data_IF_888315815968
#
_entry.id   IF_888315815968
#
_cell.length_a   1.000
_cell.length_b   1.000
_cell.length_c   1.000
_cell.angle_alpha   90.00
_cell.angle_beta   90.00
_cell.angle_gamma   90.00
#
_symmetry.space_group_name_H-M   'P 1'
#
loop_
_entity.id
_entity.type
_entity.pdbx_description
1 polymer ?
#
# COMPACT_ATOMS: atom_id res chain seq x y z
N UNK A 1 31.79 -14.83 6.59
CA UNK A 1 31.22 -15.60 5.20
C UNK A 1 30.10 -16.27 6.65
N UNK A 2 28.52 -16.02 7.01
CA UNK A 2 27.78 -16.71 7.68
C UNK A 2 27.43 -17.93 6.89
N UNK A 3 27.37 -18.86 8.18
CA UNK A 3 26.90 -20.55 8.08
C UNK A 3 25.47 -20.35 7.25
N UNK A 4 24.96 -20.27 6.16
CA UNK A 4 23.80 -20.84 5.17
C UNK A 4 22.70 -20.74 6.59
N UNK A 5 22.08 -21.31 7.78
CA UNK A 5 21.50 -21.82 8.80
C UNK A 5 21.95 -20.51 9.50
N UNK A 6 22.93 -19.72 9.77
CA UNK A 6 23.16 -18.19 10.41
C UNK A 6 22.27 -17.01 9.50
N UNK A 7 22.73 -17.43 7.97
CA UNK A 7 22.48 -16.43 7.25
C UNK A 7 20.47 -15.92 7.20
N UNK A 8 20.16 -17.38 7.29
CA UNK A 8 18.14 -17.59 7.14
C UNK A 8 17.93 -17.09 8.52
N UNK A 9 18.53 -17.18 9.42
CA UNK A 9 17.92 -16.68 10.65
C UNK A 9 18.16 -15.40 10.66
N UNK A 10 19.49 -14.38 10.49
CA UNK A 10 19.93 -13.19 9.98
C UNK A 10 18.41 -12.28 9.47
N UNK A 11 18.30 -13.16 8.26
CA UNK A 11 17.20 -12.87 6.97
C UNK A 11 16.04 -13.06 7.26
N UNK A 12 15.64 -13.48 8.49
CA UNK A 12 13.95 -13.39 9.01
C UNK A 12 14.25 -12.31 9.82
N UNK A 13 15.01 -12.13 11.05
CA UNK A 13 15.21 -11.26 11.92
C UNK A 13 14.91 -9.69 11.26
N UNK A 14 15.66 -9.40 10.11
CA UNK A 14 15.55 -8.38 9.26
C UNK A 14 14.80 -7.96 8.73
N UNK A 15 13.84 -9.53 8.16
CA UNK A 15 12.27 -9.04 7.61
C UNK A 15 11.31 -8.92 8.98
N UNK A 16 11.27 -9.50 10.28
CA UNK A 16 10.72 -9.01 10.90
C UNK A 16 10.79 -7.48 11.66
N UNK A 17 11.64 -7.23 11.77
CA UNK A 17 12.14 -5.59 12.01
C UNK A 17 11.57 -4.71 11.39
N UNK A 18 12.03 -5.18 9.91
CA UNK A 18 11.84 -3.94 8.81
C UNK A 18 10.32 -4.28 8.16
N UNK A 19 9.14 -5.37 8.80
CA UNK A 19 8.08 -5.67 8.44
C UNK A 19 8.22 -6.39 6.89
N UNK A 20 8.92 -6.84 6.56
CA UNK A 20 8.92 -7.34 5.10
C UNK A 20 8.07 -8.76 5.23
N UNK A 21 6.95 -9.09 4.57
CA UNK A 21 6.35 -10.03 4.94
C UNK A 21 7.36 -10.97 3.67
N UNK A 22 7.87 -11.98 4.33
CA UNK A 22 8.57 -13.06 3.43
C UNK A 22 7.79 -13.95 2.17
N UNK A 23 7.06 -13.84 2.54
CA UNK A 23 5.66 -14.50 1.71
C UNK A 23 5.40 -14.02 0.33
N UNK A 24 5.77 -12.56 0.68
CA UNK A 24 5.76 -12.21 -0.65
C UNK A 24 6.66 -11.79 -1.94
N UNK A 25 7.97 -12.51 -1.13
CA UNK A 25 8.90 -12.52 -2.29
C UNK A 25 9.41 -13.76 -2.59
N UNK A 26 9.55 -14.18 -3.22
CA UNK A 26 10.00 -15.06 -4.21
C UNK A 26 12.07 -15.26 -4.20
N UNK A 27 12.13 -16.34 -3.62
CA UNK A 27 13.63 -16.37 -3.59
C UNK A 27 14.31 -16.69 -5.54
N UNK A 28 13.27 -17.55 -5.47
CA UNK A 28 13.53 -17.82 -7.35
C UNK A 28 13.05 -17.22 -8.28
N UNK A 29 12.63 -15.77 -7.90
CA UNK A 29 12.20 -14.23 -8.47
C UNK A 29 13.09 -13.31 -8.38
N UNK A 30 14.17 -13.43 -7.84
CA UNK A 30 15.25 -12.31 -7.49
C UNK A 30 16.36 -12.70 -8.55
N UNK A 31 16.54 -11.22 -9.38
CA UNK A 31 18.05 -11.25 -9.40
C UNK A 31 19.06 -11.55 -8.73
N UNK A 32 20.51 -11.79 -9.61
CA UNK A 32 21.42 -11.85 -8.75
C UNK A 32 21.91 -10.76 -8.19
N UNK A 33 21.67 -9.54 -8.55
CA UNK A 33 21.99 -8.13 -8.02
C UNK A 33 20.91 -7.75 -6.89
N UNK A 34 20.08 -8.31 -6.81
CA UNK A 34 19.10 -7.88 -5.93
C UNK A 34 19.15 -9.26 -4.51
N UNK A 35 19.51 -10.30 -4.93
CA UNK A 35 19.89 -11.15 -3.93
C UNK A 35 21.20 -10.56 -2.91
N UNK A 36 22.51 -10.14 -4.08
CA UNK A 36 23.70 -9.52 -3.54
C UNK A 36 23.15 -8.26 -2.25
N UNK A 37 22.14 -6.95 -2.91
CA UNK A 37 21.69 -5.94 -2.31
C UNK A 37 21.07 -6.59 -1.05
N UNK A 38 19.87 -7.58 -1.26
CA UNK A 38 20.07 -8.16 0.43
C UNK A 38 20.20 -8.45 1.18
N UNK A 39 21.48 -9.49 0.83
CA UNK A 39 22.53 -9.60 1.02
C UNK A 39 23.49 -8.74 2.02
N UNK A 40 23.94 -7.73 1.56
CA UNK A 40 24.44 -6.67 2.11
C UNK A 40 23.79 -5.97 3.05
N UNK A 41 22.56 -5.59 2.75
CA UNK A 41 22.24 -5.23 3.63
C UNK A 41 21.20 -6.43 5.03
N UNK A 42 21.16 -7.55 4.92
CA UNK A 42 21.32 -8.06 5.66
C UNK A 42 22.57 -8.22 6.68
N UNK A 43 23.85 -8.44 6.35
CA UNK A 43 24.84 -8.30 6.95
C UNK A 43 25.00 -7.03 7.65
N UNK A 44 24.77 -5.54 7.40
CA UNK A 44 24.73 -4.44 7.78
C UNK A 44 23.69 -4.49 8.84
N UNK A 45 22.33 -5.15 8.48
CA UNK A 45 21.44 -4.89 9.73
C UNK A 45 21.59 -5.67 10.94
N UNK A 46 22.58 -7.04 10.65
CA UNK A 46 23.44 -7.81 11.95
C UNK A 46 24.51 -7.12 12.63
N UNK A 47 24.90 -6.19 12.03
CA UNK A 47 26.27 -5.62 12.33
C UNK A 47 27.36 -6.20 12.10
N UNK A 48 27.34 -7.33 10.82
CA UNK A 48 28.45 -7.95 10.27
C UNK A 48 29.19 -7.29 9.21
N UNK A 49 28.64 -6.28 8.72
CA UNK A 49 29.17 -5.16 7.74
C UNK A 49 28.80 -3.91 8.37
N UNK A 50 29.59 -2.83 7.56
CA UNK A 50 29.39 -1.47 8.01
C UNK A 50 28.97 -0.86 6.81
N UNK A 51 28.30 -0.08 6.61
CA UNK A 51 27.56 1.08 5.59
C UNK A 51 28.33 2.65 5.90
N UNK A 52 28.70 3.43 5.03
CA UNK A 52 29.18 4.67 4.99
C UNK A 52 28.92 5.65 4.37
N UNK A 53 27.70 6.88 5.14
CA UNK A 53 26.82 7.39 4.02
C UNK A 53 27.56 8.90 4.94
N UNK A 54 28.07 9.85 3.35
CA UNK A 54 29.15 11.23 3.74
C UNK A 54 28.41 12.29 4.16
N UNK A 55 26.97 11.97 3.81
CA UNK A 55 26.23 13.19 3.87
C UNK A 55 25.86 13.67 5.59
N UNK A 56 25.80 12.63 6.33
CA UNK A 56 25.51 12.86 7.61
C UNK A 56 23.77 12.79 7.69
N UNK A 57 22.86 12.70 6.62
CA UNK A 57 21.81 12.74 6.99
C UNK A 57 21.24 11.76 6.35
N UNK A 58 20.11 10.77 7.20
CA UNK A 58 19.00 9.70 6.26
C UNK A 58 19.07 9.43 5.08
N UNK A 59 19.83 8.16 4.98
CA UNK A 59 19.71 7.88 3.12
C UNK A 59 18.19 6.98 3.10
N UNK A 60 17.53 7.56 1.74
CA UNK A 60 16.31 6.31 1.36
C UNK A 60 17.09 5.68 0.43
N UNK A 61 16.73 4.31 0.40
CA UNK A 61 17.35 3.63 -0.24
C UNK A 61 16.10 2.50 -0.64
N UNK A 62 16.36 2.27 -2.06
CA UNK A 62 14.79 1.38 -2.84
C UNK A 62 15.38 0.48 -3.21
N UNK A 63 15.22 -1.01 -2.84
CA UNK A 63 15.74 -2.32 -2.83
C UNK A 63 14.70 -2.69 -3.95
N UNK A 64 14.95 -2.78 -5.20
CA UNK A 64 14.63 -3.87 -6.12
C UNK A 64 14.62 -5.24 -6.29
N UNK A 65 13.39 -5.66 -6.04
CA UNK A 65 13.29 -7.75 -6.13
C UNK A 65 12.93 -7.76 -7.54
N UNK A 66 12.51 -7.01 -8.43
CA UNK A 66 11.66 -7.67 -9.18
C UNK A 66 10.70 -7.57 -9.37
N UNK A 67 9.56 -8.40 -8.66
CA UNK A 67 8.39 -8.68 -7.92
C UNK A 67 7.83 -7.84 -7.26
N UNK A 68 8.71 -6.78 -6.72
CA UNK A 68 8.42 -5.54 -6.08
C UNK A 68 9.04 -4.79 -5.33
N UNK A 69 9.33 -3.68 -4.53
CA UNK A 69 10.27 -3.21 -3.96
C UNK A 69 10.47 -3.24 -2.15
N UNK A 70 11.47 -3.17 -1.70
CA UNK A 70 11.44 -2.45 -0.33
C UNK A 70 12.37 -1.04 -0.17
N UNK A 71 11.83 -0.63 0.73
CA UNK A 71 11.83 0.71 1.05
C UNK A 71 12.91 1.23 2.36
N UNK A 72 14.09 1.42 2.26
CA UNK A 72 14.29 1.69 3.51
C UNK A 72 15.16 2.88 3.89
N UNK A 73 15.19 3.60 5.16
CA UNK A 73 15.94 4.30 5.40
C UNK A 73 17.64 3.85 6.33
N UNK A 74 18.23 4.27 5.31
CA UNK A 74 19.40 4.28 6.76
C UNK A 74 19.95 4.93 7.49
N UNK A 75 19.55 5.11 8.71
CA UNK A 75 20.21 5.84 9.63
C UNK A 75 21.06 5.91 10.35
N UNK A 76 21.73 6.99 11.14
CA UNK A 76 22.89 6.82 11.42
C UNK A 76 22.58 6.58 12.93
N UNK A 77 22.89 5.27 13.75
CA UNK A 77 22.70 4.25 15.37
C UNK A 77 23.63 5.58 16.17
N UNK A 78 23.34 6.63 17.07
CA UNK A 78 23.62 7.35 17.79
C UNK A 78 24.91 6.91 19.09
N UNK A 79 24.00 5.64 19.62
CA UNK A 79 25.37 4.49 20.54
C UNK A 79 26.77 3.93 19.60
N UNK A 80 26.24 3.54 18.50
CA UNK A 80 27.24 2.69 17.75
C UNK A 80 28.08 4.02 16.69
N UNK A 81 27.21 4.85 16.63
CA UNK A 81 28.02 5.84 15.16
C UNK A 81 27.53 5.02 14.20
N UNK A 82 27.41 3.41 14.22
CA UNK A 82 27.18 3.06 12.78
C UNK A 82 25.87 3.05 11.79
N UNK A 83 26.01 3.14 10.38
CA UNK A 83 24.71 3.13 9.60
C UNK A 83 24.07 1.67 9.62
N UNK A 84 22.32 1.96 10.18
CA UNK A 84 22.22 0.48 10.13
C UNK A 84 20.90 1.12 9.36
N UNK A 85 20.37 0.11 8.12
CA UNK A 85 18.86 -0.21 7.28
C UNK A 85 17.96 -0.61 8.73
N UNK A 86 16.85 0.78 8.53
CA UNK A 86 15.42 0.48 9.33
C UNK A 86 14.52 1.04 8.04
N UNK A 87 13.12 0.46 8.56
CA UNK A 87 11.80 0.74 7.65
C UNK A 87 11.67 2.08 7.65
N UNK A 88 11.52 2.53 6.30
CA UNK A 88 11.29 3.41 5.49
C UNK A 88 10.34 4.18 6.25
N UNK A 89 9.08 3.05 6.45
CA UNK A 89 7.68 3.75 7.39
C UNK A 89 7.77 3.72 9.01
N UNK A 90 8.86 3.55 9.78
CA UNK A 90 9.28 3.61 10.69
C UNK A 90 9.25 5.48 11.00
N UNK A 91 8.44 6.02 11.69
CA UNK A 91 8.38 7.49 11.71
C UNK A 91 8.68 7.95 13.49
N UNK A 92 9.31 6.92 14.13
CA UNK A 92 9.41 6.74 15.72
C UNK A 92 10.54 8.26 15.74
N UNK A 93 11.45 7.93 14.88
CA UNK A 93 13.28 8.56 14.92
C UNK A 93 13.15 10.12 13.83
N UNK A 94 12.28 10.05 12.78
CA UNK A 94 12.44 10.89 11.66
C UNK A 94 11.07 11.69 11.19
N UNK A 95 11.17 12.89 11.07
CA UNK A 95 9.99 13.56 10.18
C UNK A 95 9.54 13.34 8.87
N UNK A 96 9.15 13.23 8.01
CA UNK A 96 8.71 13.44 6.72
C UNK A 96 8.67 15.10 6.45
N UNK A 97 8.45 15.17 5.25
CA UNK A 97 8.28 16.87 5.06
C UNK A 97 8.48 17.05 3.37
N UNK A 98 7.90 17.76 2.83
CA UNK A 98 7.90 18.10 1.28
C UNK A 98 8.04 19.39 1.20
N UNK A 99 9.04 20.37 0.59
CA UNK A 99 8.97 21.94 0.17
C UNK A 99 7.99 21.89 -0.95
N UNK A 100 6.71 23.06 -0.08
CA UNK A 100 6.20 22.88 -1.05
C UNK A 100 5.97 24.89 -1.39
N UNK A 101 5.56 25.69 -2.59
CA UNK A 101 5.98 26.73 -2.95
C UNK A 101 4.19 27.39 -2.58
N UNK A 102 4.40 28.26 -1.70
CA UNK A 102 3.30 28.82 -1.93
C UNK A 102 3.01 29.47 -2.89
N UNK A 103 1.48 29.49 -3.51
CA UNK A 103 1.26 29.78 -4.60
C UNK A 103 1.44 31.43 -4.98
N UNK A 104 1.03 32.38 -3.57
CA UNK A 104 0.57 33.36 -3.58
C UNK A 104 2.11 34.04 -3.34
N UNK A 105 2.57 33.98 -1.96
CA UNK A 105 4.30 34.52 -2.04
C UNK A 105 5.08 34.06 -2.69
N UNK A 106 5.17 33.19 -3.23
CA UNK A 106 6.03 31.96 -3.58
C UNK A 106 7.41 31.72 -2.35
N UNK A 107 7.25 32.20 -1.13
CA UNK A 107 7.58 31.67 -0.90
C UNK A 107 7.96 30.16 -0.28
N UNK A 108 9.15 29.05 -0.20
CA UNK A 108 8.70 27.95 0.05
C UNK A 108 9.10 27.09 1.46
N UNK A 109 7.96 26.97 2.17
CA UNK A 109 7.66 26.18 3.03
C UNK A 109 8.00 24.34 3.13
N UNK A 110 8.44 23.91 4.78
CA UNK A 110 8.06 22.62 4.86
C UNK A 110 6.76 22.02 5.00
N UNK A 111 5.78 21.26 4.49
CA UNK A 111 4.80 20.86 4.99
C UNK A 111 5.07 19.12 5.55
N UNK A 112 4.65 18.68 6.10
CA UNK A 112 4.84 17.28 6.92
C UNK A 112 4.15 16.78 6.69
N UNK A 113 4.57 15.78 6.08
CA UNK A 113 3.93 14.13 5.19
C UNK A 113 4.11 13.47 5.78
N UNK A 114 3.63 12.07 5.52
CA UNK A 114 3.40 10.73 5.94
C UNK A 114 4.97 10.03 4.97
N UNK A 115 5.51 9.14 5.28
CA UNK A 115 6.09 8.23 4.27
C UNK A 115 5.55 7.78 3.18
N UNK A 116 3.84 7.05 3.17
CA UNK A 116 3.27 6.81 2.33
C UNK A 116 3.23 7.95 1.28
N UNK A 117 2.65 9.07 1.63
CA UNK A 117 2.67 10.24 0.64
C UNK A 117 4.21 10.19 -0.22
N UNK A 118 5.37 9.77 0.00
CA UNK A 118 6.10 9.76 -0.88
C UNK A 118 6.42 8.48 -2.16
N UNK A 119 5.06 7.91 -2.04
CA UNK A 119 4.99 6.89 -3.13
C UNK A 119 3.96 7.07 -4.13
N UNK A 120 4.45 7.05 -5.28
CA UNK A 120 3.59 7.26 -6.50
C UNK A 120 2.27 6.33 -6.33
N UNK A 121 1.10 7.48 -7.07
CA UNK A 121 -0.39 6.80 -6.67
C UNK A 121 -0.69 5.55 -7.38
N UNK A 122 -0.71 4.75 -6.81
CA UNK A 122 -1.39 3.21 -7.53
C UNK A 122 -0.33 2.63 -7.51
N UNK A 123 0.96 2.73 -6.52
CA UNK A 123 2.25 2.06 -6.42
C UNK A 123 2.60 1.76 -5.09
N UNK A 124 1.95 1.55 -4.08
CA UNK A 124 2.10 0.70 -2.90
C UNK A 124 1.71 -0.52 -2.85
N UNK A 125 0.79 -0.89 -4.11
CA UNK A 125 0.96 -2.95 -3.83
C UNK A 125 2.80 -3.11 -4.17
N UNK A 126 3.39 -2.69 -4.95
CA UNK A 126 4.84 -3.00 -4.99
C UNK A 126 5.87 -3.17 -4.02
N UNK A 127 5.24 -1.93 -3.04
CA UNK A 127 5.84 -2.03 -1.69
C UNK A 127 5.97 -3.18 -0.74
N UNK A 128 6.66 -3.78 -0.49
CA UNK A 128 6.73 -5.32 0.27
C UNK A 128 6.88 -5.18 1.76
N UNK A 129 6.90 -3.80 2.31
CA UNK A 129 7.40 -3.85 3.46
C UNK A 129 6.64 -1.83 3.86
N UNK A 130 5.51 -2.27 3.50
CA UNK A 130 4.31 -0.73 3.93
C UNK A 130 3.93 -0.71 5.32
N UNK A 131 4.19 -1.70 6.28
CA UNK A 131 3.78 -1.49 7.53
C UNK A 131 2.48 -1.39 8.15
N UNK A 132 1.36 -2.21 7.79
CA UNK A 132 0.16 -1.82 8.00
C UNK A 132 0.21 -0.82 9.14
N UNK A 133 0.18 -1.44 10.47
CA UNK A 133 0.13 -1.15 11.81
C UNK A 133 0.59 0.10 12.30
N UNK A 134 1.27 0.83 11.10
CA UNK A 134 1.77 2.07 11.46
C UNK A 134 1.02 3.42 10.44
N UNK A 135 0.43 2.61 9.23
CA UNK A 135 -0.31 3.43 8.54
C UNK A 135 -1.10 4.81 9.44
N UNK A 136 -2.31 4.53 9.77
CA UNK A 136 -3.11 5.39 10.72
C UNK A 136 -2.16 5.98 11.71
N UNK A 137 -1.38 5.55 12.59
CA UNK A 137 -0.88 6.31 13.36
C UNK A 137 0.28 7.51 13.15
N UNK A 138 0.33 7.57 11.69
CA UNK A 138 1.52 7.99 10.92
C UNK A 138 0.90 9.63 10.29
N UNK A 139 -0.64 9.39 10.54
CA UNK A 139 -1.09 10.49 9.86
C UNK A 139 -2.09 11.31 11.18
N UNK A 140 -2.25 10.45 12.52
CA UNK A 140 -2.88 10.93 13.02
C UNK A 140 -1.71 11.51 14.43
N UNK A 141 -0.42 11.37 13.90
CA UNK A 141 0.85 12.49 13.86
C UNK A 141 0.81 13.90 13.52
N UNK A 142 0.10 13.99 12.19
CA UNK A 142 0.29 15.44 11.47
C UNK A 142 -0.82 16.30 11.47
N UNK A 143 -0.45 17.45 11.71
CA UNK A 143 -1.27 18.28 12.51
C UNK A 143 -1.46 19.55 10.92
N UNK A 144 -3.15 19.92 10.57
CA UNK A 144 -3.17 20.65 10.00
C UNK A 144 -4.46 20.22 8.91
N UNK A 145 -5.36 21.46 7.87
CA UNK A 145 -6.37 21.06 7.10
C UNK A 145 -6.21 20.23 6.08
N UNK A 146 -5.26 20.39 5.74
CA UNK A 146 -4.74 19.27 4.48
C UNK A 146 -4.26 17.48 4.96
N UNK A 147 -4.63 17.34 6.13
CA UNK A 147 -3.86 16.25 6.44
C UNK A 147 -4.70 14.80 6.03
N UNK A 148 -6.27 15.39 6.09
CA UNK A 148 -7.99 14.50 6.23
C UNK A 148 -7.76 14.32 4.43
N UNK A 149 -7.58 15.21 3.78
CA UNK A 149 -7.24 15.36 2.52
C UNK A 149 -6.04 14.26 1.77
N UNK A 150 -4.92 14.79 2.30
CA UNK A 150 -3.89 13.56 1.79
C UNK A 150 -4.02 11.98 2.34
N UNK A 151 -4.55 12.00 3.36
CA UNK A 151 -5.03 10.54 3.97
C UNK A 151 -5.95 10.00 2.89
N UNK A 152 -6.68 10.54 2.67
CA UNK A 152 -8.03 10.08 1.62
C UNK A 152 -7.38 10.05 0.04
N UNK A 153 -6.38 10.64 -0.43
CA UNK A 153 -5.60 10.75 -1.59
C UNK A 153 -4.19 9.14 -1.34
N UNK A 154 -4.30 8.87 0.16
CA UNK A 154 -3.43 7.47 -0.27
C UNK A 154 -4.54 6.25 0.47
N UNK A 155 -5.67 6.91 0.97
CA UNK A 155 -6.82 5.27 0.58
C UNK A 155 -7.18 5.54 -0.73
N UNK A 156 -7.28 6.23 -1.41
CA UNK A 156 -7.62 5.83 -3.25
C UNK A 156 -6.42 5.15 -3.60
N UNK A 157 -4.97 5.50 -3.89
CA UNK A 157 -3.68 5.13 -3.96
C UNK A 157 -4.02 3.52 -3.63
N UNK A 158 -4.65 3.04 -2.20
CA UNK A 158 -4.47 1.71 -1.49
C UNK A 158 -4.93 1.04 -2.70
N UNK A 159 -6.57 1.38 -2.91
CA UNK A 159 -8.06 0.71 -3.58
C UNK A 159 -6.91 0.51 -5.13
N UNK A 160 -6.58 1.72 -5.43
CA UNK A 160 -6.16 1.18 -7.34
C UNK A 160 -4.45 0.28 -7.09
N UNK A 161 -4.02 0.47 -5.62
CA UNK A 161 -2.92 -0.58 -5.42
C UNK A 161 -3.47 -1.94 -5.48
N UNK A 162 -4.39 -1.88 -4.98
CA UNK A 162 -5.54 -3.40 -4.70
C UNK A 162 -6.11 -4.01 -6.21
N UNK A 163 -6.35 -3.31 -6.71
CA UNK A 163 -6.87 -3.34 -7.95
C UNK A 163 -5.86 -3.90 -9.13
N UNK A 164 -4.59 -3.35 -8.95
CA UNK A 164 -3.38 -3.70 -10.14
C UNK A 164 -2.87 -5.21 -8.84
N UNK A 165 -2.54 -5.66 -7.82
CA UNK A 165 -1.85 -6.00 -7.29
C UNK A 165 -3.34 -7.19 -6.47
N UNK A 166 -3.43 -8.07 -7.42
CA UNK A 166 -4.86 -9.18 -6.69
C UNK A 166 -4.30 -9.61 -5.91
N UNK A 167 -3.19 -10.32 -5.98
CA UNK A 167 -2.17 -11.23 -4.49
C UNK A 167 -2.31 -10.60 -2.96
N UNK A 168 -2.22 -9.00 -3.17
CA UNK A 168 -2.12 -8.40 -1.90
C UNK A 168 -3.31 -7.62 -1.97
N UNK A 169 -4.40 -7.91 -2.40
CA UNK A 169 -5.49 -7.15 -2.49
C UNK A 169 -6.02 -6.67 -0.63
N UNK A 170 -6.39 -8.18 -0.56
CA UNK A 170 -6.85 -7.83 1.21
C UNK A 170 -6.32 -7.16 2.02
N UNK A 171 -4.62 -7.27 1.87
CA UNK A 171 -3.62 -6.21 2.68
C UNK A 171 -4.28 -5.08 2.49
N UNK A 172 -4.19 -4.80 1.35
CA UNK A 172 -4.24 -3.22 0.82
C UNK A 172 -5.63 -2.45 1.04
N UNK A 173 -6.58 -3.45 0.47
CA UNK A 173 -7.91 -3.03 0.91
C UNK A 173 -8.33 -3.00 2.72
N UNK A 174 -7.86 -3.64 3.36
CA UNK A 174 -7.88 -3.36 5.09
C UNK A 174 -6.97 -2.00 5.10
N UNK A 175 -5.96 -2.42 5.05
CA UNK A 175 -4.71 -1.07 5.14
C UNK A 175 -5.81 0.66 4.50
N UNK A 176 -6.65 0.26 3.85
CA UNK A 176 -7.51 1.52 2.69
C UNK A 176 -8.80 1.75 3.87
N UNK A 177 -9.50 0.54 4.18
CA UNK A 177 -10.55 0.25 5.31
C UNK A 177 -10.36 1.37 6.50
N UNK A 178 -9.01 1.07 7.24
CA UNK A 178 -8.89 1.74 8.59
C UNK A 178 -8.46 3.03 8.21
N UNK A 179 -7.81 3.21 7.28
CA UNK A 179 -7.52 4.60 7.32
C UNK A 179 -8.73 5.67 6.84
N UNK A 180 -9.86 4.79 5.89
CA UNK A 180 -10.84 5.27 5.57
C UNK A 180 -11.56 5.65 6.37
N UNK A 181 -11.75 4.82 7.59
CA UNK A 181 -12.71 4.89 8.88
C UNK A 181 -12.41 6.02 10.05
N UNK A 182 -10.60 6.38 9.67
CA UNK A 182 -10.21 7.11 10.41
C UNK A 182 -10.81 8.56 9.75
N UNK A 183 -10.56 8.88 8.63
CA UNK A 183 -10.75 9.96 7.27
C UNK A 183 -12.64 10.25 7.91
N UNK A 184 -13.06 9.34 7.68
CA UNK A 184 -14.48 9.44 8.26
C UNK A 184 -14.85 10.11 9.84
N UNK A 185 -13.98 9.75 10.46
CA UNK A 185 -13.98 10.14 11.92
C UNK A 185 -13.63 11.98 11.92
N UNK A 186 -12.39 12.21 11.31
CA UNK A 186 -12.50 13.55 11.22
C UNK A 186 -13.39 14.43 10.28
N UNK A 187 -13.80 13.88 9.19
CA UNK A 187 -15.28 14.42 8.85
C UNK A 187 -16.00 13.80 8.34
N UNK A 188 -16.93 13.53 8.97
CA UNK A 188 -18.23 12.88 8.60
C UNK A 188 -19.41 13.48 7.97
N UNK A 189 -19.30 14.51 7.39
CA UNK A 189 -20.14 15.11 6.21
C UNK A 189 -19.79 15.15 4.93
N UNK A 190 -18.25 14.51 4.73
CA UNK A 190 -17.54 14.55 3.52
C UNK A 190 -18.21 13.08 2.51
N UNK A 191 -19.09 13.61 1.86
CA UNK A 191 -19.52 12.59 1.28
C UNK A 191 -18.39 11.44 0.26
N UNK A 192 -17.51 12.02 -0.26
CA UNK A 192 -16.50 11.34 -0.86
C UNK A 192 -16.03 10.11 0.52
N UNK A 193 -15.72 10.58 1.11
CA UNK A 193 -14.70 8.85 2.43
C UNK A 193 -16.15 8.64 2.38
N UNK A 194 -17.57 8.60 2.07
CA UNK A 194 -18.33 7.32 2.67
C UNK A 194 -18.28 6.83 1.39
N UNK A 195 -18.38 7.32 0.15
CA UNK A 195 -18.27 6.78 -1.02
C UNK A 195 -16.98 5.53 -1.39
N UNK A 196 -15.48 6.57 -0.41
CA UNK A 196 -14.71 5.14 -0.35
C UNK A 196 -14.96 4.36 0.37
N UNK A 197 -15.76 4.61 1.49
CA UNK A 197 -16.21 2.78 2.39
C UNK A 197 -16.84 1.85 1.48
N UNK A 198 -17.64 2.34 0.63
CA UNK A 198 -18.51 1.59 -0.11
C UNK A 198 -17.91 0.77 -1.24
N UNK A 199 -17.15 1.60 -1.90
CA UNK A 199 -16.41 1.19 -2.60
C UNK A 199 -15.66 0.13 -2.34
N UNK A 200 -14.55 0.32 -0.88
CA UNK A 200 -13.92 -0.61 -0.76
C UNK A 200 -14.41 -2.01 -0.06
N UNK A 201 -15.93 -2.01 0.61
CA UNK A 201 -16.64 -3.08 0.51
C UNK A 201 -16.86 -3.67 0.01
N UNK A 202 -17.51 -2.88 -1.46
CA UNK A 202 -17.79 -3.63 -2.69
C UNK A 202 -16.06 -4.61 -3.30
N UNK A 203 -15.10 -4.32 -3.32
CA UNK A 203 -13.96 -4.95 -3.57
C UNK A 203 -13.93 -5.96 -2.48
N UNK A 204 -14.47 -5.70 -1.69
CA UNK A 204 -14.16 -6.91 -0.75
C UNK A 204 -14.96 -7.88 -0.71
N UNK A 205 -16.39 -7.73 -1.11
CA UNK A 205 -17.18 -9.05 -1.09
C UNK A 205 -18.17 -8.64 0.06
N UNK A 206 -18.11 -7.43 0.79
CA UNK A 206 -18.68 -7.24 2.09
C UNK A 206 -19.96 -5.77 1.83
N UNK A 207 -20.26 -5.44 0.77
CA UNK A 207 -21.46 -4.17 0.52
C UNK A 207 -22.71 -5.36 0.79
N UNK A 208 -23.28 -4.75 1.69
CA UNK A 208 -24.62 -5.34 2.34
C UNK A 208 -25.76 -4.27 1.03
N UNK A 209 -26.66 -5.12 1.60
CA UNK A 209 -28.27 -4.40 0.73
C UNK A 209 -28.72 -2.97 1.80
N UNK A 210 -28.19 -3.00 2.72
CA UNK A 210 -28.08 -2.05 3.73
C UNK A 210 -27.29 -0.57 3.31
N UNK A 211 -25.55 -0.93 3.01
CA UNK A 211 -25.12 -0.43 2.39
C UNK A 211 -25.94 0.03 0.49
N UNK A 212 -26.59 -0.97 -0.26
CA UNK A 212 -26.71 -0.48 -1.29
C UNK A 212 -28.15 0.79 -0.82
N UNK A 213 -29.04 0.47 -0.13
CA UNK A 213 -29.88 1.49 0.65
C UNK A 213 -29.53 3.17 0.77
N UNK A 214 -28.36 2.92 1.34
CA UNK A 214 -27.33 4.12 1.63
C UNK A 214 -27.06 4.67 0.40
N UNK A 215 -26.31 3.68 -0.41
CA UNK A 215 -25.99 4.00 -1.71
C UNK A 215 -27.21 4.74 -2.52
N UNK A 216 -27.93 4.20 -2.76
CA UNK A 216 -29.46 4.72 -3.50
C UNK A 216 -30.06 6.37 -3.00
N UNK A 217 -29.95 6.54 -1.41
CA UNK A 217 -30.18 7.64 -0.99
C UNK A 217 -29.12 8.75 -1.37
N UNK A 218 -27.95 8.33 -1.73
CA UNK A 218 -26.82 9.48 -2.08
C UNK A 218 -27.20 9.86 -3.74
N UNK A 219 -27.04 8.93 -4.13
CA UNK A 219 -27.61 8.78 -5.50
C UNK A 219 -28.95 9.63 -5.66
N UNK A 220 -30.11 9.39 -5.44
CA UNK A 220 -30.95 10.35 -5.61
C UNK A 220 -30.99 11.46 -5.29
N UNK A 221 -29.73 11.89 -3.81
CA UNK A 221 -29.80 13.52 -3.75
C UNK A 221 -29.00 13.87 -4.70
N UNK A 222 -28.18 13.27 -5.04
CA UNK A 222 -27.20 13.99 -6.12
C UNK A 222 -28.16 14.37 -7.28
N UNK A 223 -29.21 13.54 -7.75
CA UNK A 223 -29.84 12.83 -8.91
C UNK A 223 -30.37 14.89 -8.86
N UNK A 224 -30.82 14.75 -7.67
CA UNK A 224 -31.59 16.28 -7.13
C UNK A 224 -30.69 17.55 -7.16
N UNK A 225 -29.30 17.25 -7.39
CA UNK A 225 -28.27 18.40 -7.10
C UNK A 225 -28.47 19.27 -5.84
N UNK A 226 -28.31 18.08 -4.75
CA UNK A 226 -28.18 18.50 -3.40
C UNK A 226 -26.64 18.75 -2.91
N UNK A 227 -25.88 17.93 -3.81
CA UNK A 227 -24.34 18.43 -3.72
C UNK A 227 -23.61 19.64 -4.42
N UNK A 228 -24.38 20.29 -4.78
CA UNK A 228 -24.29 21.67 -5.65
C UNK A 228 -23.35 20.92 -6.94
N UNK A 229 -22.24 21.53 -6.86
CA UNK A 229 -20.85 21.12 -8.01
C UNK A 229 -20.60 19.69 -8.06
N UNK A 230 -20.40 18.83 -7.22
CA UNK A 230 -20.36 17.87 -7.10
C UNK A 230 -21.36 16.62 -7.50
N UNK A 231 -22.19 17.13 -7.70
CA UNK A 231 -23.41 16.06 -7.82
C UNK A 231 -23.58 15.53 -8.83
N UNK A 232 -22.81 15.93 -9.83
CA UNK A 232 -22.68 15.27 -10.82
C UNK A 232 -21.41 13.96 -10.67
N UNK A 233 -20.60 14.13 -10.17
CA UNK A 233 -19.26 13.19 -9.61
C UNK A 233 -19.99 12.37 -8.65
N UNK A 234 -20.64 12.75 -7.86
CA UNK A 234 -21.11 11.61 -6.90
C UNK A 234 -22.56 10.72 -7.89
N UNK A 235 -23.25 10.97 -8.24
CA UNK A 235 -24.38 10.74 -9.02
C UNK A 235 -23.65 9.42 -10.39
N UNK A 236 -22.70 9.91 -11.02
CA UNK A 236 -21.94 8.76 -11.57
C UNK A 236 -21.07 7.42 -10.80
N UNK A 237 -20.54 8.01 -9.49
CA UNK A 237 -19.90 7.16 -8.73
C UNK A 237 -20.65 6.56 -7.88
N UNK A 238 -21.92 6.87 -7.69
CA UNK A 238 -23.19 6.01 -6.74
C UNK A 238 -23.83 4.93 -7.69
N UNK A 239 -23.97 5.53 -9.08
CA UNK A 239 -24.05 4.54 -10.17
C UNK A 239 -23.62 3.61 -10.60
N UNK A 240 -22.05 3.83 -10.33
CA UNK A 240 -21.45 2.57 -10.59
C UNK A 240 -21.44 2.08 -9.70
N UNK A 241 -21.60 2.12 -8.03
CA UNK A 241 -21.67 1.38 -7.04
C UNK A 241 -22.98 0.57 -7.03
N UNK A 242 -24.07 0.69 -7.37
CA UNK A 242 -25.28 0.48 -7.86
C UNK A 242 -25.22 -0.37 -9.15
N UNK A 243 -24.24 -0.56 -9.77
CA UNK A 243 -24.44 -1.61 -11.13
C UNK A 243 -25.64 -0.53 -12.27
N UNK A 244 -25.50 0.33 -11.84
CA UNK A 244 -26.39 1.22 -12.52
C UNK A 244 -25.70 1.38 -14.07
N UNK A 245 -25.08 0.74 -14.51
CA UNK A 245 -24.49 0.52 -16.04
C UNK A 245 -24.78 1.38 -17.45
N UNK A 246 -26.32 1.60 -17.19
CA UNK A 246 -27.12 2.21 -18.42
C UNK A 246 -27.30 3.73 -17.93
N UNK A 247 -26.46 4.59 -18.42
CA UNK A 247 -26.39 6.15 -18.33
C UNK A 247 -24.83 6.80 -17.39
N UNK A 248 -24.08 5.71 -17.08
CA UNK A 248 -22.80 6.15 -16.98
C UNK A 248 -22.23 7.16 -17.84
N UNK A 249 -21.78 6.31 -19.17
CA UNK A 249 -21.52 7.50 -20.24
C UNK A 249 -21.77 8.63 -20.59
N UNK A 250 -23.27 8.68 -20.50
CA UNK A 250 -24.20 10.27 -20.67
C UNK A 250 -23.77 10.83 -19.29
N UNK A 251 -23.77 10.33 -18.25
CA UNK A 251 -23.26 11.52 -17.30
C UNK A 251 -22.01 11.56 -17.21
N UNK A 252 -21.12 10.89 -17.39
CA UNK A 252 -19.87 11.41 -17.96
C UNK A 252 -19.50 12.37 -18.85
N UNK A 253 -20.66 12.25 -19.88
CA UNK A 253 -20.25 13.33 -21.42
C UNK A 253 -20.96 14.60 -20.82
N UNK A 254 -21.66 14.85 -19.90
CA UNK A 254 -22.43 16.28 -19.15
C UNK A 254 -21.30 16.51 -18.36
N UNK A 255 -19.98 16.05 -17.96
CA UNK A 255 -18.66 16.37 -16.75
C UNK A 255 -18.08 17.53 -18.15
N UNK A 256 -17.26 17.99 -17.08
CA UNK A 256 -16.48 19.10 -17.76
C UNK A 256 -15.12 18.26 -18.67
N UNK A 257 -14.35 18.50 -19.47
CA UNK A 257 -13.52 17.73 -20.18
C UNK A 257 -12.44 17.15 -18.77
N UNK A 258 -12.04 18.27 -17.93
CA UNK A 258 -11.04 18.42 -16.80
C UNK A 258 -11.60 17.31 -15.86
N UNK A 259 -13.09 17.67 -15.22
CA UNK A 259 -13.80 16.96 -14.12
C UNK A 259 -13.70 15.60 -15.14
N UNK A 260 -14.18 15.08 -15.97
CA UNK A 260 -14.35 13.92 -16.64
C UNK A 260 -12.97 13.22 -16.71
N UNK A 261 -11.89 13.64 -17.20
CA UNK A 261 -10.75 13.10 -16.71
C UNK A 261 -10.20 12.97 -15.91
N UNK A 262 -10.49 13.44 -14.85
CA UNK A 262 -9.99 13.27 -13.28
C UNK A 262 -10.74 12.37 -12.90
N UNK A 263 -12.06 12.17 -12.99
CA UNK A 263 -13.27 11.12 -12.49
C UNK A 263 -12.73 9.56 -13.22
N UNK A 264 -12.12 9.81 -14.11
CA UNK A 264 -11.86 8.52 -14.87
C UNK A 264 -10.67 7.80 -14.23
N UNK A 265 -9.82 8.76 -13.57
CA UNK A 265 -8.36 8.41 -12.76
C UNK A 265 -8.67 7.91 -11.50
N UNK A 266 -10.10 8.05 -10.82
CA UNK A 266 -10.22 7.53 -9.12
C UNK A 266 -10.61 6.54 -9.63
N UNK A 267 -10.28 5.51 -8.52
CA UNK A 267 -10.78 4.07 -8.60
C UNK A 267 -11.96 3.51 -8.25
N UNK A 268 -12.70 4.42 -8.40
CA UNK A 268 -14.13 3.75 -8.67
C UNK A 268 -14.40 3.68 -9.35
N UNK A 269 -13.61 4.26 -10.89
CA UNK A 269 -14.18 4.36 -12.01
C UNK A 269 -13.17 2.57 -12.80
N UNK A 270 -12.84 1.61 -11.90
CA UNK A 270 -11.89 0.73 -12.51
C UNK A 270 -13.33 -0.25 -12.53
N UNK A 271 -14.44 -0.11 -11.71
CA UNK A 271 -15.63 -1.07 -12.33
C UNK A 271 -16.64 -0.66 -13.15
N UNK A 272 -16.38 0.88 -13.84
CA UNK A 272 -16.82 1.10 -14.91
C UNK A 272 -16.03 -0.05 -16.20
N UNK A 273 -14.74 0.24 -16.27
CA UNK A 273 -13.70 -0.49 -17.49
C UNK A 273 -13.88 -1.47 -17.13
N UNK A 274 -14.29 -2.70 -16.02
CA UNK A 274 -14.35 -4.32 -16.34
C UNK A 274 -15.38 -4.81 -16.45
N UNK A 275 -17.04 -3.69 -16.66
CA UNK A 275 -17.89 -4.40 -16.81
C UNK A 275 -18.08 -6.11 -17.95
N UNK A 276 -18.88 -6.52 -16.89
CA UNK A 276 -19.05 -7.98 -17.56
C UNK A 276 -17.52 -8.98 -17.50
N UNK A 277 -16.49 -8.61 -16.70
CA UNK A 277 -15.46 -9.02 -16.51
C UNK A 277 -16.03 -9.15 -14.95
N UNK A 278 -16.11 -10.36 -14.39
CA UNK A 278 -16.83 -9.80 -12.59
C UNK A 278 -15.48 -9.83 -12.23
N UNK A 279 -15.21 -9.38 -10.98
CA UNK A 279 -14.29 -9.06 -10.45
C UNK A 279 -13.63 -9.94 -9.50
N UNK A 280 -12.66 -10.69 -10.00
CA UNK A 280 -12.48 -12.03 -9.67
C UNK A 280 -11.67 -11.78 -8.29
N UNK A 281 -11.95 -11.61 -7.22
CA UNK A 281 -11.60 -12.03 -5.69
C UNK A 281 -10.22 -12.85 -6.01
N UNK A 282 -9.02 -12.18 -5.49
CA UNK A 282 -7.60 -12.53 -5.83
C UNK A 282 -7.71 -13.66 -4.42
N UNK A 283 -6.93 -14.79 -4.82
CA UNK A 283 -6.98 -15.43 -3.57
C UNK A 283 -5.95 -15.19 -2.72
N UNK A 284 -6.03 -15.03 -1.72
CA UNK A 284 -5.36 -14.07 -0.46
C UNK A 284 -3.89 -14.30 -0.33
N UNK A 285 -3.49 -15.61 -0.85
CA UNK A 285 -2.12 -16.37 -0.59
C UNK A 285 -1.61 -17.07 -1.63
N UNK A 286 -0.49 -16.63 -2.35
CA UNK A 286 0.03 -17.93 -2.64
C UNK A 286 0.42 -19.81 -1.82
N UNK A 287 -0.68 -19.84 -0.79
CA UNK A 287 -0.62 -20.67 0.07
C UNK A 287 -0.76 -22.11 -0.67
N UNK A 288 -1.03 -22.41 -1.62
CA UNK A 288 -1.07 -23.76 -2.37
C UNK A 288 0.60 -23.58 -2.79
N UNK A 289 1.30 -22.97 -3.36
CA UNK A 289 2.93 -23.10 -3.44
C UNK A 289 3.45 -22.67 -2.65
N UNK A 290 3.11 -22.16 -1.01
CA UNK A 290 4.01 -22.39 0.10
C UNK A 290 3.70 -23.95 0.33
N UNK A 291 2.42 -24.01 0.33
CA UNK A 291 2.55 -25.53 0.82
C UNK A 291 2.66 -26.40 0.07
N UNK A 292 3.58 -26.33 -1.53
CA UNK A 292 4.28 -27.22 -1.77
C UNK A 292 5.65 -27.04 -2.11
N UNK A 293 6.52 -25.65 -1.64
CA UNK A 293 7.54 -25.49 -1.14
C UNK A 293 7.65 -26.02 0.43
N UNK A 294 7.26 -26.20 1.45
CA UNK A 294 7.01 -26.62 2.60
C UNK A 294 7.15 -28.27 2.60
N UNK A 295 6.06 -28.65 1.41
CA UNK A 295 6.24 -30.04 1.41
C UNK A 295 7.42 -30.85 0.70
N UNK A 296 8.07 -29.80 -0.41
CA UNK A 296 9.18 -30.33 -1.15
C UNK A 296 10.38 -30.33 -0.12
N UNK A 297 10.52 -29.09 0.80
CA UNK A 297 11.53 -29.41 1.70
C UNK A 297 11.48 -30.42 2.38
N UNK A 298 10.06 -30.44 3.26
CA UNK A 298 10.47 -31.86 4.11
C UNK A 298 10.89 -32.91 3.36
N UNK A 299 10.36 -32.92 2.35
CA UNK A 299 10.49 -34.41 1.44
C UNK A 299 12.36 -34.30 1.38
N UNK A 300 12.83 -33.22 0.90
CA UNK A 300 14.01 -33.18 0.80
C UNK A 300 15.01 -33.69 2.29
N UNK A 301 14.67 -33.46 2.70
CA UNK A 301 15.18 -33.34 4.08
C UNK A 301 15.13 -34.56 5.25
N UNK A 302 13.67 -35.01 4.76
CA UNK A 302 13.61 -36.46 5.26
C UNK A 302 14.33 -37.49 3.84
N UNK A 303 14.45 -37.12 2.98
CA UNK A 303 16.16 -38.10 2.02
C UNK A 303 17.01 -37.86 2.72
N UNK A 304 17.35 -36.95 2.92
CA UNK A 304 19.15 -36.51 3.67
C UNK A 304 18.87 -37.93 5.18
N UNK A 305 17.81 -37.53 5.64
CA UNK A 305 17.94 -37.88 6.84
C UNK A 305 17.83 -39.62 6.67
N UNK A 306 17.12 -39.80 5.77
CA UNK A 306 16.97 -41.75 5.14
C UNK A 306 17.97 -42.19 4.86
N UNK A 307 19.20 -41.30 3.96
CA UNK A 307 20.38 -41.08 3.60
C UNK A 307 21.62 -41.50 4.46
N UNK A 308 21.33 -40.81 5.69
CA UNK A 308 22.38 -40.83 6.29
C UNK A 308 21.97 -42.44 7.75
N UNK A 309 20.68 -42.24 7.55
CA UNK A 309 20.21 -43.50 8.21
C UNK A 309 20.91 -44.61 7.71
N UNK A 310 20.84 -45.08 6.24
CA UNK A 310 21.16 -46.16 5.76
C UNK A 310 22.20 -46.55 5.46
N UNK A 311 23.09 -45.48 5.88
CA UNK A 311 24.50 -45.33 5.53
C UNK A 311 25.73 -45.57 7.21
N UNK A 312 24.56 -46.28 7.89
CA UNK A 312 25.10 -46.64 9.54
C UNK A 312 24.79 -48.20 9.63
#
# INVERSE_FOLDING_TARGET
FLEPLDYFLALTEMCEDLGIDPKLCRVADLSESAAENLRDVCLCHSGKASFTNKQAIPLRHELDLGAGKILLLWVKDDETGRWVPTSFFDTTKHVFAVTQQNPNTKHKQLVPVTPYDFIPFGELGDVLNLRPDLLVPAYEKLVGDFVVSQANQTVLSLIASADKTPHRRNELLTMASDLNRWTIEQDKDCLYYTINSFQIKKRLGTFTDSDREAVHTIWMNAGRQIYGVDSLSIETGTSILLDKTEGIDYLLGKMGESDREFFKTLPIYFFHQIRGCGYVLGSPNNEADWSRIEKRIMDEEVEETVKAINRR
#
